data_IF_130062868456
#
_entry.id   IF_130062868456
#
_cell.length_a   1.000
_cell.length_b   1.000
_cell.length_c   1.000
_cell.angle_alpha   90.00
_cell.angle_beta   90.00
_cell.angle_gamma   90.00
#
_symmetry.space_group_name_H-M   'P 1'
#
loop_
_entity.id
_entity.type
_entity.pdbx_description
1 polymer ?
#
# COMPACT_ATOMS: atom_id res chain seq x y z
N UNK A 1 -3.82 20.33 25.29
CA UNK A 1 -4.69 19.57 24.92
C UNK A 1 -4.84 18.44 23.92
N UNK A 2 -4.79 18.94 22.61
CA UNK A 2 -4.40 18.20 21.45
C UNK A 2 -3.23 16.78 21.12
N UNK A 3 -2.08 17.43 21.61
CA UNK A 3 -1.03 16.53 22.29
C UNK A 3 -1.39 14.98 23.47
N UNK A 4 -2.31 15.48 23.90
CA UNK A 4 -2.60 14.58 25.24
C UNK A 4 -3.59 13.45 24.39
N UNK A 5 -4.92 13.62 23.79
CA UNK A 5 -5.64 13.39 22.23
C UNK A 5 -4.72 12.91 22.10
N UNK A 6 -3.53 13.04 20.97
CA UNK A 6 -2.97 12.00 20.22
C UNK A 6 -1.93 10.99 21.05
N UNK A 7 -1.41 11.15 22.69
CA UNK A 7 -0.86 10.46 23.06
C UNK A 7 -1.90 9.57 23.27
N UNK A 8 -2.43 9.77 23.70
CA UNK A 8 -4.03 8.84 24.62
C UNK A 8 -4.39 8.11 23.02
N UNK A 9 -4.39 8.83 21.71
CA UNK A 9 -5.02 7.61 20.76
C UNK A 9 -3.63 6.93 20.26
N UNK A 10 -2.56 6.91 20.51
CA UNK A 10 -1.37 6.23 20.30
C UNK A 10 -1.07 5.41 21.04
N UNK A 11 -1.50 5.54 22.60
CA UNK A 11 -1.49 4.29 22.73
C UNK A 11 -2.74 3.06 23.05
N UNK A 12 -3.83 3.92 22.66
CA UNK A 12 -4.83 2.66 22.79
C UNK A 12 -4.62 2.02 21.07
N UNK A 13 -4.13 2.64 20.26
CA UNK A 13 -4.02 1.42 19.24
C UNK A 13 -2.49 0.81 19.57
N UNK A 14 -1.93 1.19 20.59
CA UNK A 14 -0.77 -0.11 20.77
C UNK A 14 -1.66 -0.76 21.75
N UNK A 15 -2.61 -0.62 22.47
CA UNK A 15 -2.80 -1.45 23.10
C UNK A 15 -3.98 -2.03 22.49
N UNK A 16 -4.46 -1.81 21.60
CA UNK A 16 -5.45 -2.54 20.64
C UNK A 16 -4.69 -3.61 19.57
N UNK A 17 -3.55 -3.45 19.33
CA UNK A 17 -2.66 -4.22 18.35
C UNK A 17 -2.06 -5.29 19.23
N UNK A 18 -1.51 -5.04 20.43
CA UNK A 18 -1.14 -5.79 21.30
C UNK A 18 -2.62 -7.09 22.19
N UNK A 19 -3.78 -6.74 22.49
CA UNK A 19 -5.23 -7.12 22.09
C UNK A 19 -5.35 -7.88 21.45
N UNK A 20 -5.20 -7.36 20.49
CA UNK A 20 -5.88 -8.37 18.80
C UNK A 20 -4.92 -9.24 18.69
N UNK A 21 -3.51 -9.16 18.84
CA UNK A 21 -2.37 -10.31 19.02
C UNK A 21 -2.99 -11.22 19.71
N UNK A 22 -3.10 -11.18 21.03
CA UNK A 22 -2.97 -12.02 22.07
C UNK A 22 -4.44 -13.19 22.07
N UNK A 23 -5.30 -12.20 21.31
CA UNK A 23 -7.05 -13.03 21.63
C UNK A 23 -7.65 -13.16 20.17
N UNK A 24 -6.29 -13.32 18.85
CA UNK A 24 -6.78 -13.57 17.54
C UNK A 24 -7.50 -14.97 17.71
N UNK A 25 -7.05 -16.06 18.17
CA UNK A 25 -6.83 -17.03 18.20
C UNK A 25 -8.28 -17.67 18.50
N UNK A 26 -8.92 -16.89 19.81
CA UNK A 26 -10.24 -17.18 20.18
C UNK A 26 -11.34 -16.61 20.20
N UNK A 27 -11.06 -15.35 20.07
CA UNK A 27 -12.46 -14.75 19.51
C UNK A 27 -12.73 -13.91 18.19
N UNK A 28 -11.67 -13.92 17.16
CA UNK A 28 -12.32 -13.65 15.74
C UNK A 28 -11.66 -12.74 15.89
N UNK A 29 -12.47 -11.56 15.04
CA UNK A 29 -11.97 -10.83 14.39
C UNK A 29 -13.43 -9.44 15.31
N UNK A 30 -13.24 -9.64 16.56
CA UNK A 30 -14.37 -9.24 17.02
C UNK A 30 -13.49 -8.05 18.51
N UNK A 31 -13.64 -6.60 17.90
CA UNK A 31 -13.17 -6.04 19.04
C UNK A 31 -14.06 -5.76 19.66
N UNK A 32 -13.36 -5.37 21.46
CA UNK A 32 -14.28 -5.04 22.67
C UNK A 32 -15.19 -3.63 22.35
N UNK A 33 -16.34 -3.59 22.83
CA UNK A 33 -17.32 -2.46 22.70
C UNK A 33 -16.32 -1.44 23.46
N UNK A 34 -15.64 -1.35 24.43
CA UNK A 34 -14.65 -0.29 24.86
C UNK A 34 -13.77 0.48 24.20
N UNK A 35 -12.73 -0.66 23.34
CA UNK A 35 -12.12 -0.07 22.02
C UNK A 35 -13.11 0.65 21.32
N UNK A 36 -13.61 0.23 21.11
CA UNK A 36 -14.41 0.91 19.74
C UNK A 36 -15.45 1.89 20.26
N UNK A 37 -15.89 2.79 21.59
CA UNK A 37 -15.99 3.76 21.69
C UNK A 37 -15.51 4.61 22.07
N UNK A 38 -14.13 4.58 22.60
CA UNK A 38 -12.61 4.87 22.27
C UNK A 38 -11.91 5.49 21.22
N UNK A 39 -12.31 4.61 20.40
CA UNK A 39 -11.93 4.87 18.67
C UNK A 39 -12.69 5.83 18.07
N UNK A 40 -14.31 5.62 18.08
CA UNK A 40 -15.32 6.64 17.66
C UNK A 40 -15.17 8.49 18.40
N UNK A 41 -14.99 7.76 20.03
CA UNK A 41 -14.48 9.07 20.28
C UNK A 41 -13.63 9.89 20.23
N UNK A 42 -12.39 9.52 19.72
CA UNK A 42 -11.32 10.10 19.08
C UNK A 42 -11.42 10.55 17.79
N UNK A 43 -12.30 9.86 16.52
CA UNK A 43 -12.49 10.35 15.52
C UNK A 43 -13.21 11.37 15.59
N UNK A 44 -14.51 11.63 16.91
CA UNK A 44 -15.08 12.84 17.38
C UNK A 44 -14.80 13.74 17.08
N UNK A 45 -13.90 14.00 18.45
CA UNK A 45 -12.76 15.03 18.55
C UNK A 45 -11.80 15.40 17.63
N UNK A 46 -11.25 14.48 16.65
CA UNK A 46 -10.56 15.49 15.55
C UNK A 46 -11.36 16.10 14.36
N UNK A 47 -12.36 15.55 14.54
CA UNK A 47 -13.89 15.87 13.46
C UNK A 47 -13.84 17.99 13.40
N UNK A 48 -14.20 17.47 15.43
CA UNK A 48 -14.36 18.78 15.65
C UNK A 48 -13.37 19.91 15.74
N UNK A 49 -11.90 19.25 16.41
CA UNK A 49 -10.74 20.11 15.87
C UNK A 49 -10.44 20.37 14.73
N UNK A 50 -10.95 19.11 13.80
CA UNK A 50 -10.75 19.97 12.03
C UNK A 50 -11.14 20.96 11.50
N UNK A 51 -13.00 20.75 12.15
CA UNK A 51 -13.86 21.60 11.96
C UNK A 51 -13.65 23.87 12.26
N UNK A 52 -13.12 23.18 13.60
CA UNK A 52 -13.19 24.82 14.04
C UNK A 52 -11.77 25.32 13.58
N UNK A 53 -10.67 24.80 13.14
CA UNK A 53 -9.56 24.68 12.44
C UNK A 53 -10.16 25.60 11.06
N UNK A 54 -10.91 25.10 10.29
CA UNK A 54 -11.11 25.64 9.48
C UNK A 54 -12.24 26.78 9.17
N UNK A 55 -13.24 26.45 10.33
CA UNK A 55 -13.76 27.69 10.34
C UNK A 55 -13.17 29.09 10.62
N UNK A 56 -12.26 28.64 11.78
CA UNK A 56 -11.41 29.89 12.20
C UNK A 56 -10.27 30.24 10.76
N UNK A 57 -9.77 29.06 9.70
CA UNK A 57 -8.72 29.86 8.87
C UNK A 57 -9.52 29.99 7.51
N UNK A 58 -11.43 29.61 7.31
CA UNK A 58 -11.98 30.14 6.47
C UNK A 58 -11.74 29.38 4.90
N UNK A 59 -11.75 30.24 4.12
CA UNK A 59 -11.54 29.82 2.84
C UNK A 59 -9.94 29.78 2.25
N UNK A 60 -9.35 30.48 3.08
CA UNK A 60 -7.71 30.29 3.49
C UNK A 60 -7.35 28.59 3.50
N UNK A 61 -8.02 27.82 3.93
CA UNK A 61 -7.43 26.85 4.24
C UNK A 61 -7.03 25.87 3.33
N UNK A 62 -7.58 25.71 2.09
CA UNK A 62 -7.50 25.11 1.08
C UNK A 62 -6.92 26.11 -0.22
N UNK A 63 -6.51 27.00 0.33
CA UNK A 63 -5.47 28.18 -0.56
C UNK A 63 -4.11 27.63 -0.87
N UNK A 64 -3.31 27.59 -2.25
CA UNK A 64 -1.92 27.13 -2.46
C UNK A 64 -0.61 28.48 -1.65
N UNK A 65 -1.35 29.32 -1.42
CA UNK A 65 -0.76 30.50 -0.97
C UNK A 65 -0.02 30.02 0.98
N UNK A 66 -1.21 29.35 1.51
CA UNK A 66 -0.59 28.69 2.39
C UNK A 66 0.26 27.15 2.74
N UNK A 67 2.11 27.75 3.20
CA UNK A 67 3.06 27.22 3.35
C UNK A 67 2.66 25.33 3.93
N UNK A 68 1.36 25.45 5.09
CA UNK A 68 0.84 23.92 5.33
C UNK A 68 -0.15 23.49 4.64
N UNK A 69 -0.78 23.80 3.55
CA UNK A 69 -1.47 23.11 2.80
C UNK A 69 -1.32 21.68 2.73
N UNK A 70 -0.53 21.12 2.51
CA UNK A 70 -0.17 19.77 2.15
C UNK A 70 -0.36 18.91 3.77
N UNK A 71 -0.41 19.64 4.89
CA UNK A 71 -0.69 18.90 6.56
C UNK A 71 -1.96 19.29 6.55
N UNK A 72 -2.56 20.25 6.24
CA UNK A 72 -3.91 20.35 6.51
C UNK A 72 -4.69 19.68 5.25
N UNK A 73 -4.38 19.59 4.17
CA UNK A 73 -5.08 18.35 3.20
C UNK A 73 -5.01 16.39 3.90
N UNK A 74 -3.79 16.87 4.28
CA UNK A 74 -3.52 15.08 5.07
C UNK A 74 -4.23 14.83 6.15
N UNK A 75 -4.53 16.39 7.23
CA UNK A 75 -4.88 16.07 8.26
C UNK A 75 -6.88 15.75 7.61
N UNK A 76 -7.51 16.70 6.94
CA UNK A 76 -8.46 16.26 6.36
C UNK A 76 -9.07 15.29 5.62
N UNK A 77 -8.13 14.22 4.83
CA UNK A 77 -7.99 12.98 4.40
C UNK A 77 -8.33 11.95 5.51
N UNK A 78 -7.55 12.05 6.50
CA UNK A 78 -7.72 11.40 7.27
C UNK A 78 -8.58 11.28 8.37
N UNK A 79 -9.20 13.06 8.66
CA UNK A 79 -10.81 12.43 9.09
C UNK A 79 -11.58 11.70 8.46
N UNK A 80 -11.70 11.99 6.85
CA UNK A 80 -12.92 11.61 6.11
C UNK A 80 -12.37 10.08 5.69
N UNK A 81 -11.36 9.45 5.86
CA UNK A 81 -11.25 8.37 6.29
C UNK A 81 -11.54 7.74 7.23
N UNK A 82 -11.86 8.09 8.19
CA UNK A 82 -12.04 7.85 9.71
C UNK A 82 -13.95 7.77 9.72
N UNK A 83 -14.53 8.73 9.27
CA UNK A 83 -15.84 9.20 9.42
C UNK A 83 -16.28 7.67 8.23
N UNK A 84 -15.50 7.01 6.92
CA UNK A 84 -15.86 6.26 6.33
C UNK A 84 -15.94 4.80 7.00
N UNK A 85 -14.65 4.74 7.74
CA UNK A 85 -14.30 3.45 8.20
C UNK A 85 -15.41 3.24 9.40
N UNK A 86 -15.95 4.13 10.03
CA UNK A 86 -17.01 4.77 10.97
C UNK A 86 -18.32 4.23 10.32
N UNK A 87 -18.89 4.50 9.08
CA UNK A 87 -20.03 4.33 8.39
C UNK A 87 -19.90 3.29 7.96
N UNK A 88 -19.01 2.69 7.37
CA UNK A 88 -18.88 1.30 6.96
C UNK A 88 -19.16 0.09 7.75
N UNK A 89 -18.41 0.37 9.01
CA UNK A 89 -19.07 -0.54 10.52
C UNK A 89 -20.39 -0.60 10.29
N UNK A 90 -20.99 0.50 10.48
CA UNK A 90 -22.27 0.76 11.20
C UNK A 90 -23.53 -0.12 9.59
N UNK A 91 -23.17 0.35 8.36
CA UNK A 91 -23.57 0.24 7.47
C UNK A 91 -24.03 -0.99 6.93
N UNK A 92 -23.00 -1.73 7.29
CA UNK A 92 -22.09 -3.42 6.74
C UNK A 92 -22.25 -4.46 8.26
N UNK A 93 -22.83 -3.82 9.25
CA UNK A 93 -23.12 -4.70 10.42
C UNK A 93 -23.33 -6.07 10.45
N UNK A 94 -24.26 -6.16 9.08
CA UNK A 94 -24.99 -7.83 8.60
C UNK A 94 -24.59 -7.97 7.49
N UNK A 95 -23.81 -7.80 6.46
CA UNK A 95 -23.88 -8.29 5.38
C UNK A 95 -22.50 -9.33 4.82
N UNK A 96 -22.80 -10.17 4.46
CA UNK A 96 -22.07 -11.68 4.04
C UNK A 96 -20.49 -11.23 3.35
N UNK A 97 -19.83 -12.10 3.81
CA UNK A 97 -17.99 -12.13 3.58
C UNK A 97 -17.54 -11.50 1.77
N UNK A 98 -18.37 -10.43 1.59
CA UNK A 98 -17.37 -10.13 -0.40
C UNK A 98 -17.20 -8.89 -0.31
N UNK A 99 -15.74 -8.67 -0.84
CA UNK A 99 -15.02 -7.13 -0.86
C UNK A 99 -14.90 -6.43 0.36
N UNK A 100 -15.98 -6.53 1.61
CA UNK A 100 -15.07 -5.97 2.71
C UNK A 100 -14.56 -6.10 3.55
N UNK A 101 -13.77 -7.66 3.50
CA UNK A 101 -12.61 -7.93 3.99
C UNK A 101 -11.19 -6.89 3.29
N UNK A 102 -11.26 -6.57 2.46
CA UNK A 102 -10.09 -6.27 1.66
C UNK A 102 -10.32 -4.58 2.11
N UNK A 103 -11.41 -3.97 2.45
CA UNK A 103 -11.49 -2.75 2.23
C UNK A 103 -11.36 -2.33 4.24
N UNK A 104 -12.20 -3.22 5.01
CA UNK A 104 -11.64 -3.37 6.11
C UNK A 104 -10.02 -3.45 6.59
N UNK A 105 -9.03 -3.89 5.62
CA UNK A 105 -7.59 -3.93 5.60
C UNK A 105 -7.09 -2.83 5.52
N UNK A 106 -7.66 -2.18 4.65
CA UNK A 106 -6.92 -1.42 4.26
C UNK A 106 -7.49 0.21 5.04
N UNK A 107 -8.82 0.12 5.55
CA UNK A 107 -9.01 1.14 6.63
C UNK A 107 -8.26 0.65 7.98
N UNK A 108 -7.64 -0.45 8.41
CA UNK A 108 -6.65 -0.66 9.65
C UNK A 108 -5.40 -0.04 9.21
N UNK A 109 -5.10 -0.23 8.48
CA UNK A 109 -3.79 1.28 7.89
C UNK A 109 -3.91 2.40 7.88
N UNK A 110 -4.97 3.20 7.80
CA UNK A 110 -5.64 4.41 8.21
C UNK A 110 -5.54 4.73 9.74
N UNK A 111 -5.42 3.56 10.66
CA UNK A 111 -5.58 4.32 12.13
C UNK A 111 -3.85 4.25 12.10
N UNK A 112 -3.48 3.74 11.62
CA UNK A 112 -1.48 3.68 11.55
C UNK A 112 -0.87 4.94 11.06
N UNK A 113 -1.51 5.48 9.59
CA UNK A 113 -1.30 7.30 9.32
C UNK A 113 -1.94 8.37 10.26
N UNK A 114 -2.91 7.38 11.07
CA UNK A 114 -3.23 8.76 11.92
C UNK A 114 -2.23 8.82 12.97
N UNK A 115 -1.50 8.21 13.42
CA UNK A 115 -0.24 8.30 14.08
C UNK A 115 0.96 9.52 13.88
N UNK A 116 0.58 9.38 12.07
CA UNK A 116 1.96 10.26 11.33
C UNK A 116 1.53 11.81 11.71
N UNK A 117 -0.13 11.58 12.10
CA UNK A 117 -0.32 12.89 12.51
C UNK A 117 0.73 13.89 13.74
N UNK A 118 0.80 13.24 14.83
CA UNK A 118 1.89 13.60 15.96
C UNK A 118 2.89 14.06 15.26
N UNK A 119 3.36 13.26 14.16
CA UNK A 119 4.66 14.12 14.06
C UNK A 119 4.84 15.43 13.33
N UNK A 120 3.35 15.70 13.24
CA UNK A 120 3.40 17.57 12.40
C UNK A 120 3.53 18.52 13.56
N UNK A 121 2.65 18.06 14.99
CA UNK A 121 2.67 18.80 16.16
C UNK A 121 4.26 19.34 16.92
N UNK A 122 4.87 18.48 16.67
CA UNK A 122 6.51 18.95 16.91
C UNK A 122 7.21 19.56 15.49
N UNK A 123 7.21 20.71 15.82
CA UNK A 123 8.47 21.40 14.70
C UNK A 123 9.79 20.35 14.36
N UNK A 124 10.38 19.70 15.16
CA UNK A 124 11.91 19.09 14.71
C UNK A 124 11.21 18.28 14.12
N UNK A 125 10.13 17.49 14.34
CA UNK A 125 9.61 16.04 13.38
C UNK A 125 9.32 16.58 12.25
N UNK A 126 8.51 17.53 11.84
CA UNK A 126 7.79 18.19 10.70
C UNK A 126 9.24 18.47 9.55
N UNK A 127 10.55 19.32 10.29
CA UNK A 127 11.87 19.13 9.86
C UNK A 127 12.37 17.84 9.27
N UNK A 128 12.49 16.65 10.15
CA UNK A 128 12.77 15.55 9.80
C UNK A 128 12.49 14.91 9.08
N UNK A 129 10.90 15.04 8.47
CA UNK A 129 10.24 14.23 7.57
C UNK A 129 10.79 15.02 6.35
N UNK A 130 10.41 16.65 6.55
CA UNK A 130 10.98 17.00 5.30
C UNK A 130 11.92 16.93 4.80
N UNK A 131 12.85 16.57 5.84
CA UNK A 131 14.34 15.90 4.99
C UNK A 131 14.20 14.22 4.44
N UNK A 132 13.65 13.94 5.38
CA UNK A 132 13.15 12.43 4.68
C UNK A 132 13.14 12.13 3.30
N UNK A 133 11.99 13.32 3.12
CA UNK A 133 11.06 13.58 1.45
C UNK A 133 11.89 14.14 0.94
N UNK A 134 13.27 14.76 1.13
CA UNK A 134 13.95 15.61 0.42
C UNK A 134 14.90 14.30 -0.57
N UNK A 135 15.65 13.02 0.48
CA UNK A 135 16.26 12.18 0.52
C UNK A 135 15.65 11.28 -0.11
N UNK A 136 13.95 11.13 -0.52
CA UNK A 136 13.36 9.85 -1.17
C UNK A 136 13.35 10.43 -1.92
N UNK A 137 13.55 11.72 -2.50
CA UNK A 137 13.63 12.13 -4.22
C UNK A 137 14.67 11.92 -4.67
N UNK A 138 16.17 11.93 -3.97
CA UNK A 138 17.11 11.31 -4.26
C UNK A 138 17.12 9.67 -4.68
N UNK A 139 16.42 8.90 -3.79
CA UNK A 139 16.15 7.66 -3.40
C UNK A 139 15.33 7.58 -5.24
N UNK A 140 14.52 8.15 -5.38
CA UNK A 140 13.75 7.59 -6.75
C UNK A 140 14.86 7.72 -8.35
N UNK A 141 15.60 8.69 -8.15
CA UNK A 141 15.91 8.55 -9.18
C UNK A 141 17.45 7.62 -9.22
N UNK A 142 17.58 7.17 -8.15
CA UNK A 142 18.72 5.89 -8.24
C UNK A 142 17.84 5.08 -8.04
N UNK A 143 16.72 4.39 -7.83
CA UNK A 143 15.41 3.37 -8.22
C UNK A 143 15.40 3.32 -9.71
N UNK A 144 15.27 4.44 -10.50
CA UNK A 144 14.89 4.39 -11.74
C UNK A 144 15.98 4.20 -12.43
N UNK A 145 17.52 4.70 -12.23
CA UNK A 145 18.65 4.48 -12.59
C UNK A 145 18.66 2.69 -12.78
N UNK A 146 18.71 2.44 -11.30
CA UNK A 146 19.07 0.57 -11.19
C UNK A 146 17.28 0.20 -12.48
N UNK A 147 16.44 0.13 -12.16
CA UNK A 147 15.34 -0.42 -13.01
C UNK A 147 16.09 -0.19 -14.63
N UNK A 148 16.49 0.97 -15.26
CA UNK A 148 17.04 0.75 -16.13
C UNK A 148 18.23 -0.02 -16.85
N UNK A 149 19.01 -0.44 -15.70
CA UNK A 149 19.74 -0.89 -15.99
C UNK A 149 19.97 -2.35 -15.84
N UNK A 150 19.33 -2.76 -14.64
CA UNK A 150 18.03 -4.14 -14.70
C UNK A 150 17.56 -4.80 -15.95
N UNK A 151 16.63 -3.68 -16.79
CA UNK A 151 16.01 -3.44 -18.19
C UNK A 151 16.83 -3.83 -19.27
N UNK A 152 18.00 -3.13 -19.26
CA UNK A 152 19.21 -3.59 -20.23
C UNK A 152 19.99 -4.46 -20.17
N UNK A 153 19.77 -5.34 -19.17
CA UNK A 153 20.39 -6.86 -18.89
C UNK A 153 19.44 -7.82 -19.00
N UNK A 154 18.23 -7.13 -19.05
CA UNK A 154 17.00 -8.52 -19.42
C UNK A 154 16.86 -8.43 -21.07
N UNK A 155 16.93 -7.62 -21.42
CA UNK A 155 16.91 -7.12 -23.21
C UNK A 155 18.23 -8.14 -23.52
N UNK A 156 19.13 -7.77 -23.01
CA UNK A 156 20.91 -8.64 -23.49
C UNK A 156 20.71 -9.62 -23.50
N UNK A 157 19.83 -10.40 -21.96
CA UNK A 157 20.05 -11.81 -21.81
C UNK A 157 18.99 -12.31 -22.99
N UNK A 158 17.50 -11.90 -22.98
CA UNK A 158 16.52 -11.90 -24.28
C UNK A 158 17.65 -12.45 -25.45
N UNK A 159 17.70 -11.52 -25.44
CA UNK A 159 18.10 -11.59 -27.72
C UNK A 159 19.74 -12.89 -27.18
N UNK A 160 20.66 -12.69 -26.20
CA UNK A 160 21.42 -13.89 -26.39
C UNK A 160 20.72 -15.42 -26.42
N UNK A 161 19.32 -15.61 -25.78
CA UNK A 161 18.88 -16.57 -25.93
C UNK A 161 17.94 -16.83 -27.14
N UNK A 162 17.44 -15.99 -27.28
CA UNK A 162 16.67 -16.05 -28.90
C UNK A 162 17.56 -16.30 -29.98
N UNK A 163 18.46 -15.43 -30.06
CA UNK A 163 19.44 -16.33 -31.06
C UNK A 163 20.22 -17.27 -30.67
N UNK A 164 20.23 -18.12 -29.38
CA UNK A 164 20.81 -19.54 -29.26
C UNK A 164 20.00 -20.37 -30.11
N UNK A 165 18.42 -20.04 -29.40
CA UNK A 165 17.20 -20.71 -30.07
C UNK A 165 16.83 -20.62 -31.25
N UNK A 166 17.43 -19.67 -31.92
CA UNK A 166 17.21 -19.28 -33.50
C UNK A 166 18.84 -20.31 -34.28
N UNK A 167 19.54 -20.29 -33.73
CA UNK A 167 20.56 -21.13 -34.05
C UNK A 167 20.58 -22.98 -34.38
N UNK A 168 19.78 -22.98 -33.24
CA UNK A 168 19.66 -24.26 -33.01
C UNK A 168 18.67 -24.72 -33.77
N UNK A 169 17.49 -24.18 -33.89
CA UNK A 169 16.21 -24.23 -35.02
C UNK A 169 16.85 -24.25 -36.66
N UNK A 170 17.85 -23.65 -37.14
CA UNK A 170 18.62 -23.80 -38.30
C UNK A 170 19.14 -25.18 -38.46
N UNK A 171 19.97 -25.20 -37.48
CA UNK A 171 20.80 -26.74 -37.52
C UNK A 171 20.17 -27.69 -37.43
N UNK A 172 18.79 -27.76 -36.79
CA UNK A 172 17.84 -28.72 -37.02
C UNK A 172 17.28 -28.80 -38.29
N UNK A 173 16.93 -27.60 -38.85
CA UNK A 173 16.48 -27.47 -40.48
C UNK A 173 17.03 -27.75 -41.44
N UNK A 174 18.41 -27.71 -41.22
CA UNK A 174 19.32 -28.28 -41.95
C UNK A 174 19.96 -30.08 -41.92
N UNK A 175 19.44 -30.28 -40.98
CA UNK A 175 19.60 -31.84 -40.56
C UNK A 175 18.74 -32.86 -41.40
N UNK A 176 17.54 -32.15 -41.42
CA UNK A 176 15.90 -32.63 -41.90
C UNK A 176 16.28 -32.16 -43.31
N UNK A 177 16.90 -31.55 -44.17
CA UNK A 177 16.86 -31.56 -45.48
C UNK A 177 18.26 -31.99 -45.94
N UNK A 178 18.98 -32.45 -45.21
CA UNK A 178 20.19 -33.22 -45.70
C UNK A 178 19.77 -34.58 -45.18
N UNK A 179 18.86 -35.22 -44.81
CA UNK A 179 18.14 -36.70 -43.94
C UNK A 179 16.62 -37.05 -44.02
N UNK A 180 15.99 -36.79 -44.97
CA UNK A 180 14.27 -36.78 -44.55
C UNK A 180 13.87 -37.57 -44.12
N UNK A 181 14.65 -38.88 -44.12
CA UNK A 181 14.36 -40.24 -43.20
C UNK A 181 14.33 -40.17 -42.18
N UNK A 182 15.42 -39.83 -41.78
CA UNK A 182 15.85 -38.95 -40.46
C UNK A 182 14.65 -38.09 -40.25
N UNK A 183 13.91 -37.05 -40.06
CA UNK A 183 12.79 -36.25 -40.18
C UNK A 183 11.44 -37.07 -39.79
N UNK A 184 11.31 -37.84 -40.40
CA UNK A 184 10.27 -38.59 -40.37
C UNK A 184 10.18 -39.46 -39.13
N UNK A 185 11.23 -40.09 -38.84
CA UNK A 185 11.54 -40.84 -38.11
C UNK A 185 11.47 -39.93 -36.58
N UNK A 186 12.05 -38.57 -36.45
CA UNK A 186 11.81 -37.95 -35.71
C UNK A 186 10.28 -37.88 -34.80
N UNK A 187 9.55 -37.47 -36.00
CA UNK A 187 8.14 -37.02 -35.86
C UNK A 187 7.18 -37.82 -35.28
N UNK A 188 7.46 -39.48 -36.01
CA UNK A 188 6.81 -40.94 -35.47
C UNK A 188 6.89 -40.94 -34.24
N UNK A 189 8.59 -40.32 -33.74
CA UNK A 189 8.83 -40.86 -31.94
C UNK A 189 7.92 -39.31 -31.06
N UNK A 190 7.93 -38.47 -31.73
CA UNK A 190 7.25 -37.43 -31.08
C UNK A 190 5.42 -37.51 -30.94
N UNK A 191 5.41 -38.21 -31.69
CA UNK A 191 3.79 -38.49 -32.21
C UNK A 191 3.05 -40.03 -31.21
N UNK A 192 4.02 -40.53 -30.95
CA UNK A 192 4.48 -42.34 -29.66
C UNK A 192 4.55 -41.28 -28.40
N UNK A 193 5.01 -40.79 -28.28
CA UNK A 193 5.06 -40.41 -26.91
C UNK A 193 3.94 -39.36 -26.04
N UNK A 194 3.28 -39.50 -26.98
CA UNK A 194 2.00 -38.24 -27.09
C UNK A 194 0.58 -39.68 -26.35
N UNK A 195 0.84 -40.59 -26.36
CA UNK A 195 0.32 -41.88 -25.86
C UNK A 195 0.62 -42.41 -24.91
#
# INVERSE_FOLDING_TARGET
MVTCLILGNALLIGAQSEWGMTHYFEVGDTTPVWIRVLDTAFVVSFTIELLLRVLFEGRTFFRMYNKNVYWNALDAALVMFGLTDELVKIAWSSAPDTGVFRILRVLRLVRVVRVIRVARFFADLRVMVAGILCSLKSLMWAILLLLIVSFMFGICVMEFVSSKLRDMHFAGAGDCDANPAAADCRLKGDLLLHW
#
